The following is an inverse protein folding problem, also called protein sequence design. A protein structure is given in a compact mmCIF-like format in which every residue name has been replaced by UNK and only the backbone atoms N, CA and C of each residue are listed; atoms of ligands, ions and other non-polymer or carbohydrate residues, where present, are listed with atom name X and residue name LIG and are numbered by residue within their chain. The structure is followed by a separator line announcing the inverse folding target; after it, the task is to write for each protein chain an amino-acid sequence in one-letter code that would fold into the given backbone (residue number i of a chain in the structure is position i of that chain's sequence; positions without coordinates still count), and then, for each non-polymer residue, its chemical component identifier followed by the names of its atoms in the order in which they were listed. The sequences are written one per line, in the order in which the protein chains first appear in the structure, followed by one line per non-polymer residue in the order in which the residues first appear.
data_IF_420017813031
#
_entry.id   IF_420017813031
#
_cell.length_a   1.000
_cell.length_b   1.000
_cell.length_c   1.000
_cell.angle_alpha   90.00
_cell.angle_beta   90.00
_cell.angle_gamma   90.00
#
_symmetry.space_group_name_H-M   'P 1'
#
loop_
_entity.id
_entity.type
_entity.pdbx_description
1 polymer ?
#
# COMPACT_ATOMS: atom_id res chain seq x y z
N UNK A 1 3.83 -9.11 13.47
CA UNK A 1 2.88 -8.26 13.02
C UNK A 1 2.89 -9.10 11.55
N UNK A 2 1.55 -8.85 10.66
CA UNK A 2 1.35 -9.22 9.21
C UNK A 2 0.87 -7.75 8.54
N UNK A 3 1.74 -7.45 7.84
CA UNK A 3 1.55 -6.23 7.23
C UNK A 3 0.88 -6.34 5.59
N UNK A 4 -0.20 -6.21 5.36
CA UNK A 4 -0.27 -5.93 3.55
C UNK A 4 -0.05 -4.55 2.58
N UNK A 5 1.25 -5.13 1.85
CA UNK A 5 1.71 -3.65 1.03
C UNK A 5 0.55 -3.29 0.13
N UNK A 6 -0.13 -2.27 -0.44
CA UNK A 6 -0.01 -2.12 -1.56
C UNK A 6 -0.12 -0.94 -2.27
N UNK A 7 0.00 -0.86 -3.58
CA UNK A 7 0.77 0.49 -4.15
C UNK A 7 0.15 -0.10 -5.68
N UNK A 8 0.59 1.31 -6.93
CA UNK A 8 -0.23 1.06 -8.17
C UNK A 8 1.14 0.70 -9.13
N UNK A 9 0.11 -0.40 -9.86
CA UNK A 9 0.91 -1.54 -10.69
C UNK A 9 -0.13 -0.77 -12.32
N UNK A 10 -1.55 -1.31 -12.13
CA UNK A 10 -1.90 -0.92 -14.22
C UNK A 10 -2.25 0.62 -13.71
N UNK A 11 -2.13 1.13 -12.57
CA UNK A 11 -2.55 2.95 -12.86
C UNK A 11 -0.75 3.45 -13.20
N UNK A 12 0.13 2.82 -13.34
CA UNK A 12 1.53 3.56 -13.36
C UNK A 12 2.80 3.00 -12.12
N UNK A 13 3.38 2.96 -13.08
CA UNK A 13 4.94 2.11 -11.76
C UNK A 13 5.81 3.62 -11.34
N UNK A 14 5.88 4.47 -11.53
CA UNK A 14 6.56 5.67 -11.32
C UNK A 14 7.59 5.75 -9.84
N UNK A 15 6.78 5.40 -9.03
CA UNK A 15 6.96 5.32 -7.70
C UNK A 15 7.25 3.90 -7.59
N UNK A 16 7.39 2.84 -8.07
CA UNK A 16 8.25 1.50 -8.02
C UNK A 16 9.14 1.77 -6.87
N UNK A 17 10.10 2.38 -7.34
CA UNK A 17 11.52 2.55 -6.39
C UNK A 17 11.25 2.89 -4.78
N UNK A 18 10.01 3.65 -4.62
CA UNK A 18 9.47 3.92 -3.42
C UNK A 18 9.03 3.07 -2.35
N UNK A 19 8.17 1.91 -3.35
CA UNK A 19 7.53 0.40 -3.02
C UNK A 19 8.40 -0.13 -2.10
N UNK A 20 9.55 -0.63 -3.57
CA UNK A 20 11.00 -1.56 -2.95
C UNK A 20 11.43 -0.87 -1.44
N UNK A 21 11.68 0.29 -1.46
CA UNK A 21 12.32 0.74 -0.27
C UNK A 21 10.97 0.76 1.10
N UNK A 22 9.71 1.02 0.80
CA UNK A 22 8.78 0.98 1.74
C UNK A 22 8.95 -0.52 2.18
N UNK A 23 8.38 -1.65 1.32
CA UNK A 23 8.64 -3.28 1.63
C UNK A 23 9.51 -3.31 2.21
N UNK A 24 11.44 -2.81 1.89
CA UNK A 24 11.95 -3.23 2.69
C UNK A 24 11.89 -2.55 4.30
N UNK A 25 11.59 -1.58 4.67
CA UNK A 25 11.70 -1.12 5.28
C UNK A 25 10.23 -1.77 6.69
N UNK A 26 9.38 -2.15 5.94
CA UNK A 26 8.05 -3.05 6.63
C UNK A 26 8.77 -4.18 6.90
N UNK A 27 9.56 -4.65 6.11
CA UNK A 27 10.07 -5.81 6.51
C UNK A 27 10.90 -6.26 8.11
N UNK A 28 11.20 -4.57 8.42
CA UNK A 28 11.62 -4.96 9.98
C UNK A 28 11.05 -4.68 10.82
N UNK A 29 9.53 -4.96 10.86
CA UNK A 29 8.29 -4.56 11.68
C UNK A 29 7.59 -5.98 11.53
N UNK A 30 7.70 -6.98 10.42
CA UNK A 30 6.82 -7.94 10.34
C UNK A 30 6.72 -8.77 8.78
N UNK A 31 6.09 -9.78 8.89
CA UNK A 31 5.92 -10.27 7.90
C UNK A 31 4.90 -9.41 6.41
N UNK A 32 5.93 -9.33 5.65
CA UNK A 32 4.92 -8.25 4.42
C UNK A 32 4.52 -9.07 3.12
N UNK A 33 3.18 -9.66 3.26
CA UNK A 33 2.21 -9.66 2.23
C UNK A 33 2.43 -8.92 0.88
N UNK A 34 2.57 -9.52 -0.42
CA UNK A 34 1.86 -8.62 -1.43
C UNK A 34 3.61 -7.67 -1.81
N UNK A 35 4.24 -8.13 -1.39
CA UNK A 35 5.77 -7.74 -2.02
C UNK A 35 6.04 -7.27 -3.26
N UNK A 36 5.49 -8.18 -3.98
CA UNK A 36 5.70 -8.59 -5.97
C UNK A 36 5.04 -7.22 -6.27
N UNK A 37 4.35 -6.48 -5.83
CA UNK A 37 3.83 -5.27 -5.80
C UNK A 37 5.27 -4.01 -6.46
N UNK A 38 6.36 -4.33 -5.18
CA UNK A 38 7.98 -3.64 -5.31
C UNK A 38 8.54 -4.26 -6.42
N UNK A 39 8.03 -5.61 -7.17
CA UNK A 39 9.04 -6.16 -7.83
C UNK A 39 9.57 -5.16 -9.02
N UNK A 40 10.66 -4.77 -9.47
CA UNK A 40 11.02 -3.68 -10.50
C UNK A 40 10.73 -4.61 -11.71
N UNK A 41 11.01 -5.84 -11.58
CA UNK A 41 11.02 -6.65 -13.39
C UNK A 41 9.26 -6.84 -13.43
N UNK A 42 8.49 -6.58 -12.81
CA UNK A 42 6.73 -6.85 -12.83
C UNK A 42 6.34 -5.81 -13.92
N UNK A 43 5.90 -6.01 -15.03
CA UNK A 43 5.40 -5.06 -15.75
C UNK A 43 3.82 -4.10 -15.51
N UNK A 44 3.80 -3.15 -16.11
CA UNK A 44 2.87 -2.15 -16.25
C UNK A 44 1.02 -2.89 -16.24
N UNK A 45 1.25 -4.18 -16.82
CA UNK A 45 0.20 -4.76 -16.93
C UNK A 45 -0.18 -6.10 -15.77
N UNK A 46 0.99 -5.91 -15.01
CA UNK A 46 0.95 -6.23 -13.19
C UNK A 46 1.41 -8.03 -13.66
N UNK A 47 0.71 -8.93 -12.98
CA UNK A 47 0.41 -10.38 -12.97
C UNK A 47 -0.01 -10.97 -14.37
N UNK A 48 0.48 -11.51 -15.48
CA UNK A 48 0.31 -12.11 -16.47
C UNK A 48 -0.17 -13.39 -16.75
N UNK A 49 1.04 -14.31 -15.67
CA UNK A 49 0.91 -15.56 -15.84
C UNK A 49 0.04 -16.68 -15.26
N UNK A 50 -0.94 -15.72 -14.30
CA UNK A 50 -1.49 -16.36 -13.48
C UNK A 50 -3.16 -15.69 -13.33
N UNK A 51 -4.20 -16.26 -13.49
CA UNK A 51 -6.17 -15.99 -13.76
C UNK A 51 -6.20 -14.46 -12.77
N UNK A 52 -6.78 -13.68 -13.53
CA UNK A 52 -7.74 -12.64 -12.41
C UNK A 52 -8.33 -13.10 -11.61
N UNK A 53 -8.84 -14.02 -11.28
CA UNK A 53 -9.15 -14.63 -10.22
C UNK A 53 -8.35 -15.13 -8.67
N UNK A 54 -7.59 -15.91 -9.43
CA UNK A 54 -6.63 -16.35 -8.63
C UNK A 54 -5.67 -15.24 -8.13
N UNK A 55 -5.47 -13.97 -8.54
CA UNK A 55 -4.32 -12.77 -8.18
C UNK A 55 -5.73 -12.50 -7.21
N UNK A 56 -6.63 -11.80 -7.20
CA UNK A 56 -7.94 -11.40 -6.57
C UNK A 56 -8.10 -12.64 -5.01
N UNK A 57 -8.44 -13.86 -5.44
CA UNK A 57 -8.29 -14.62 -4.03
C UNK A 57 -7.18 -14.72 -3.39
N UNK A 58 -5.97 -14.25 -3.96
CA UNK A 58 -4.40 -14.36 -3.35
C UNK A 58 -4.66 -12.92 -2.68
N UNK A 59 -4.85 -11.82 -2.93
CA UNK A 59 -4.68 -10.55 -2.02
C UNK A 59 -6.06 -10.29 -0.87
N UNK A 60 -6.94 -11.07 -1.50
CA UNK A 60 -7.82 -11.18 -0.05
C UNK A 60 -7.81 -11.75 0.60
N UNK A 61 -6.82 -13.01 0.35
CA UNK A 61 -6.97 -13.84 1.34
C UNK A 61 -5.52 -13.36 2.29
N UNK A 62 -4.68 -12.60 2.03
CA UNK A 62 -3.61 -11.94 2.41
C UNK A 62 -4.01 -10.35 3.16
N UNK A 63 -4.97 -10.38 2.88
CA UNK A 63 -5.70 -8.67 3.15
C UNK A 63 -6.41 -9.37 4.59
N UNK A 64 -7.03 -10.69 4.92
CA UNK A 64 -8.33 -11.20 5.34
C UNK A 64 -7.16 -11.46 7.02
N UNK A 65 -6.10 -11.69 6.43
CA UNK A 65 -4.93 -12.44 7.37
C UNK A 65 -3.88 -11.23 8.17
N UNK A 66 -3.79 -10.31 7.20
CA UNK A 66 -2.70 -8.81 7.83
C UNK A 66 -3.61 -8.64 9.22
N UNK A 67 -2.90 -8.12 9.92
CA UNK A 67 -3.07 -6.53 11.13
C UNK A 67 -3.50 -5.26 11.04
N UNK A 68 -2.49 -4.85 9.97
CA UNK A 68 -2.30 -3.29 9.41
C UNK A 68 -2.04 -3.59 7.59
N UNK A 69 -3.06 -2.52 7.22
CA UNK A 69 -2.66 -2.37 6.02
C UNK A 69 -1.72 -0.86 5.60
N UNK A 70 -0.76 -1.19 4.58
CA UNK A 70 0.00 0.06 4.33
C UNK A 70 -0.07 0.43 2.89
N UNK A 71 -0.39 1.17 2.40
CA UNK A 71 -0.45 1.54 1.10
C UNK A 71 0.18 3.01 0.89
N UNK A 72 0.76 2.99 -0.62
CA UNK A 72 1.20 3.90 -1.48
C UNK A 72 -0.16 4.46 -2.26
N UNK A 73 0.00 6.23 -2.47
CA UNK A 73 -1.15 6.25 -2.84
C UNK A 73 -1.16 7.80 -3.69
N UNK A 74 0.11 7.79 -3.95
CA UNK A 74 0.40 8.60 -4.76
C UNK A 74 0.04 8.65 -6.32
N UNK A 75 -0.44 7.51 -6.96
CA UNK A 75 -0.25 7.31 -8.32
C UNK A 75 -1.79 6.76 -8.01
N UNK A 76 -2.68 7.47 -8.34
CA UNK A 76 -4.23 6.61 -8.59
C UNK A 76 -4.49 5.48 -8.98
N UNK A 77 -5.21 4.66 -8.44
CA UNK A 77 -5.35 2.99 -8.86
C UNK A 77 -6.76 2.41 -8.16
N UNK A 78 -6.97 2.00 -9.12
CA UNK A 78 -8.42 1.11 -9.04
C UNK A 78 -8.60 0.02 -7.72
N UNK A 79 -7.30 -0.45 -7.97
CA UNK A 79 -6.72 -1.91 -7.49
C UNK A 79 -6.76 -1.53 -5.76
N UNK A 80 -5.80 -0.11 -5.80
CA UNK A 80 -5.40 -0.03 -4.40
C UNK A 80 -6.80 0.84 -3.92
N UNK A 81 -6.97 1.22 -4.60
CA UNK A 81 -8.87 2.06 -3.93
C UNK A 81 -9.78 0.51 -3.74
N UNK A 82 -9.97 -0.46 -4.37
CA UNK A 82 -10.41 -1.77 -4.03
C UNK A 82 -10.16 -2.33 -2.87
N UNK A 83 -8.59 -2.31 -2.22
CA UNK A 83 -8.31 -2.98 -1.60
C UNK A 83 -8.55 -2.13 -0.27
N UNK A 84 -8.09 -0.50 -0.33
CA UNK A 84 -8.36 0.02 0.93
C UNK A 84 -10.02 0.29 1.76
N UNK A 85 -11.24 -0.04 0.46
CA UNK A 85 -11.93 0.00 0.59
C UNK A 85 -12.13 -1.74 1.49
N UNK A 86 -11.89 -2.32 1.25
CA UNK A 86 -12.06 -3.69 1.74
C UNK A 86 -11.73 -3.93 3.24
N UNK A 87 -10.20 -3.17 2.75
CA UNK A 87 -9.65 -3.07 4.79
C UNK A 87 -10.00 -2.32 5.58
N UNK A 88 -11.21 -1.21 4.89
CA UNK A 88 -11.86 -0.11 6.05
C UNK A 88 -12.81 -0.95 6.22
N UNK A 89 -13.75 -1.78 5.67
CA UNK A 89 -14.57 -2.47 5.56
C UNK A 89 -14.39 -3.76 7.04
N UNK A 90 -12.91 -3.86 7.16
CA UNK A 90 -13.01 -5.55 8.34
C UNK A 90 -12.66 -4.16 9.46
N UNK A 91 -12.39 -3.53 9.38
CA UNK A 91 -12.07 -2.25 10.39
C UNK A 91 -10.66 -2.32 10.92
N UNK A 92 -9.68 -2.85 9.71
CA UNK A 92 -8.24 -2.74 9.61
C UNK A 92 -7.87 -1.37 9.61
N UNK A 93 -6.60 -1.00 10.38
CA UNK A 93 -5.75 0.29 10.61
C UNK A 93 -5.05 0.58 9.09
N UNK A 94 -4.96 1.44 8.88
CA UNK A 94 -4.39 1.62 7.44
C UNK A 94 -4.02 2.76 7.37
N UNK A 95 -2.30 2.79 6.99
CA UNK A 95 -1.87 3.80 6.82
C UNK A 95 -1.21 3.79 5.75
N UNK A 96 -2.02 4.99 4.61
CA UNK A 96 -1.40 5.76 3.46
C UNK A 96 -0.01 6.78 3.56
N UNK A 97 0.42 6.33 2.59
CA UNK A 97 1.53 7.15 2.42
C UNK A 97 1.27 8.00 0.88
N UNK A 98 2.14 8.98 1.14
CA UNK A 98 1.76 10.10 -0.49
C UNK A 98 2.74 10.96 -0.61
N UNK A 99 3.51 10.65 -1.56
CA UNK A 99 4.83 11.52 -2.09
C UNK A 99 4.30 13.37 -2.34
N UNK A 100 4.99 14.20 -1.82
CA UNK A 100 5.16 15.00 -2.01
C UNK A 100 4.18 16.11 -0.79
N UNK A 101 4.19 17.60 -1.04
CA UNK A 101 3.77 18.24 0.36
C UNK A 101 1.57 18.72 -0.32
N UNK A 102 1.45 18.10 -0.96
CA UNK A 102 -0.12 18.21 -1.59
C UNK A 102 -0.75 16.41 -1.79
N UNK A 103 -1.33 16.24 -0.73
CA UNK A 103 -2.11 15.14 -1.39
C UNK A 103 -3.66 15.55 -1.62
N UNK A 104 -3.32 17.13 -1.99
CA UNK A 104 -4.98 17.12 -2.74
C UNK A 104 -5.35 16.44 -4.01
N UNK A 105 -4.33 15.76 -5.01
CA UNK A 105 -4.83 14.63 -5.65
C UNK A 105 -5.19 13.25 -5.36
N UNK A 106 -5.09 13.07 -3.85
CA UNK A 106 -5.92 11.91 -3.23
C UNK A 106 -7.53 12.26 -2.63
N UNK A 107 -8.15 11.16 -3.23
CA UNK A 107 -9.82 11.52 -3.18
C UNK A 107 -10.17 11.75 -1.90
N UNK A 108 -11.21 12.71 -1.68
CA UNK A 108 -12.21 13.38 -0.22
C UNK A 108 -12.48 12.17 0.32
N UNK A 109 -12.74 10.88 -0.46
CA UNK A 109 -13.32 9.88 0.10
C UNK A 109 -12.69 8.82 0.96
N UNK A 110 -11.03 8.69 0.20
CA UNK A 110 -9.82 8.22 0.74
C UNK A 110 -10.05 9.41 2.29
N UNK A 111 -9.24 10.67 1.95
CA UNK A 111 -9.03 11.64 3.01
C UNK A 111 -10.00 11.61 4.23
N UNK A 112 -11.16 11.90 3.96
CA UNK A 112 -12.01 11.28 4.73
C UNK A 112 -13.12 9.97 5.49
N UNK A 113 -12.17 9.17 5.20
CA UNK A 113 -12.22 7.92 6.21
C UNK A 113 -11.21 7.98 7.36
N UNK A 114 -12.28 7.89 8.18
CA UNK A 114 -11.31 8.03 9.65
C UNK A 114 -10.60 6.66 10.24
N UNK A 115 -10.87 5.65 9.21
CA UNK A 115 -9.71 4.25 9.45
C UNK A 115 -8.33 4.59 8.42
N UNK A 116 -8.20 5.68 8.13
CA UNK A 116 -7.06 5.89 6.90
C UNK A 116 -6.66 6.80 7.61
N UNK A 117 -5.12 6.71 8.17
CA UNK A 117 -4.30 7.34 8.53
C UNK A 117 -3.23 7.76 6.91
N UNK A 118 -3.57 9.24 6.58
CA UNK A 118 -2.57 9.32 5.55
C UNK A 118 -1.53 10.41 5.88
N UNK A 119 -0.24 10.03 5.68
CA UNK A 119 1.02 10.96 5.94
C UNK A 119 1.51 11.05 4.07
N UNK A 120 2.25 12.38 4.33
CA UNK A 120 2.96 12.66 3.04
C UNK A 120 4.49 12.65 3.75
N UNK A 121 5.14 12.20 2.37
CA UNK A 121 6.71 12.20 2.42
C UNK A 121 7.49 12.79 1.26
N UNK A 122 8.48 12.99 1.35
CA UNK A 122 9.55 13.68 0.29
C UNK A 122 10.95 13.29 0.53
N UNK A 123 11.23 12.00 1.34
CA UNK A 123 12.56 11.61 1.44
C UNK A 123 12.02 10.00 2.00
N UNK A 124 13.20 9.19 1.92
CA UNK A 124 12.96 7.77 2.27
C UNK A 124 13.16 8.48 4.33
N UNK A 125 13.56 8.79 4.71
CA UNK A 125 13.76 9.40 5.71
C UNK A 125 12.53 9.80 6.32
N UNK A 126 11.56 10.10 6.05
CA UNK A 126 10.00 10.52 6.22
C UNK A 126 9.48 9.05 6.31
N UNK A 127 9.51 8.53 5.22
CA UNK A 127 8.85 6.87 5.09
C UNK A 127 9.30 6.41 6.46
N UNK A 128 10.51 6.07 6.65
CA UNK A 128 11.23 5.30 7.96
C UNK A 128 10.68 6.32 9.39
N UNK A 129 10.07 7.30 9.55
CA UNK A 129 10.15 8.22 10.46
C UNK A 129 8.64 7.42 10.92
N UNK A 130 7.51 7.93 10.11
CA UNK A 130 6.25 7.54 9.53
C UNK A 130 5.89 5.94 9.96
N UNK A 131 6.33 4.94 9.40
CA UNK A 131 6.33 3.63 9.93
C UNK A 131 6.91 3.42 11.29
N UNK A 132 8.11 4.33 11.45
CA UNK A 132 8.09 3.84 12.94
C UNK A 132 7.56 4.38 13.81
N UNK A 133 6.67 5.40 13.53
CA UNK A 133 5.83 6.31 14.79
C UNK A 133 4.86 5.40 14.60
N UNK A 134 4.04 4.89 13.47
CA UNK A 134 2.73 4.06 13.42
C UNK A 134 2.95 2.99 13.84
N UNK A 135 4.14 2.07 13.22
CA UNK A 135 3.92 0.31 13.89
C UNK A 135 4.18 0.05 14.86
N UNK A 136 5.28 1.20 15.59
CA UNK A 136 5.79 0.55 17.13
C UNK A 136 4.64 1.31 18.39
N UNK A 137 4.24 2.01 17.93
CA UNK A 137 2.93 2.42 18.83
C UNK A 137 1.53 1.22 18.93
#
# INVERSE_FOLDING_TARGET
MNIFFTGSIRGGREHQPKYAFIVKTLERYGTVFSKHVADEALSTFGETNITNNEIRERELDALGKSDIVVAEVTTPSHGVGYMLARASSLGKKIIALHHGEYALKLTGIIQGDPGIEVHTYKSDKDIEKILGETLNG
#
